data_IF_393556978643
#
_entry.id   IF_393556978643
#
_cell.length_a   1.000
_cell.length_b   1.000
_cell.length_c   1.000
_cell.angle_alpha   90.00
_cell.angle_beta   90.00
_cell.angle_gamma   90.00
#
_symmetry.space_group_name_H-M   'P 1'
#
loop_
_entity.id
_entity.type
_entity.pdbx_description
1 polymer ?
#
# COMPACT_ATOMS: atom_id res chain seq x y z
N UNK A 1 24.94 5.75 52.42
CA UNK A 1 23.42 5.81 53.62
C UNK A 1 22.92 6.51 52.91
N UNK A 2 21.00 6.49 53.00
CA UNK A 2 19.97 6.95 51.92
C UNK A 2 19.76 7.02 51.27
N UNK A 3 18.37 6.87 50.87
CA UNK A 3 17.31 5.54 50.93
C UNK A 3 16.63 5.31 49.83
N UNK A 4 16.47 4.00 49.96
CA UNK A 4 15.26 3.09 49.23
C UNK A 4 14.01 3.83 49.25
N UNK A 5 12.96 4.44 48.50
CA UNK A 5 11.60 4.40 48.46
C UNK A 5 10.66 3.90 46.68
N UNK A 6 10.75 2.47 46.91
CA UNK A 6 10.21 2.09 45.86
C UNK A 6 8.52 2.18 45.95
N UNK A 7 7.57 2.85 44.50
CA UNK A 7 6.47 2.69 45.70
C UNK A 7 6.23 1.96 44.00
N UNK A 8 5.78 0.71 44.27
CA UNK A 8 5.13 -0.61 43.88
C UNK A 8 3.16 -0.58 44.09
N UNK A 9 2.81 0.26 43.27
CA UNK A 9 1.47 -0.58 43.47
C UNK A 9 0.09 -0.03 42.52
N UNK A 10 -0.24 -1.50 42.17
CA UNK A 10 -1.04 -1.81 41.38
C UNK A 10 -0.95 -2.06 39.96
N UNK A 11 -0.50 -3.30 39.57
CA UNK A 11 -1.18 -3.98 38.29
C UNK A 11 -2.56 -4.02 38.99
N UNK A 12 -3.67 -4.18 38.45
CA UNK A 12 -5.05 -5.11 37.88
C UNK A 12 -5.52 -4.75 36.91
N UNK A 13 -5.92 -5.87 36.08
CA UNK A 13 -6.77 -5.62 34.59
C UNK A 13 -7.96 -6.03 34.57
N UNK A 14 -8.35 -6.12 33.45
CA UNK A 14 -9.45 -6.48 32.94
C UNK A 14 -10.84 -5.97 32.70
N UNK A 15 -10.71 -5.05 31.48
CA UNK A 15 -12.56 -5.22 31.20
C UNK A 15 -12.08 -5.60 29.37
N UNK A 16 -12.37 -6.86 29.61
CA UNK A 16 -12.26 -7.50 28.57
C UNK A 16 -13.93 -7.15 27.38
N UNK A 17 -14.32 -6.00 26.57
CA UNK A 17 -15.44 -6.19 25.68
C UNK A 17 -15.16 -7.11 24.19
N UNK A 18 -15.17 -8.37 24.60
CA UNK A 18 -15.20 -8.69 23.17
C UNK A 18 -16.88 -8.91 22.76
N UNK A 19 -16.62 -8.16 21.54
CA UNK A 19 -17.54 -7.86 20.63
C UNK A 19 -18.03 -9.35 19.99
N UNK A 20 -18.96 -9.71 20.79
CA UNK A 20 -19.81 -11.04 19.99
C UNK A 20 -20.03 -10.97 18.34
N UNK A 21 -19.03 -10.81 16.93
CA UNK A 21 -19.63 -10.53 15.92
C UNK A 21 -20.27 -12.11 15.60
N UNK A 22 -21.72 -12.44 16.07
CA UNK A 22 -22.25 -13.61 15.78
C UNK A 22 -22.43 -13.74 13.91
N UNK A 23 -21.62 -14.77 13.09
CA UNK A 23 -21.73 -15.31 11.65
C UNK A 23 -23.62 -15.64 11.86
N UNK A 24 -23.85 -14.27 10.92
CA UNK A 24 -25.24 -15.00 9.78
C UNK A 24 -25.36 -15.44 9.25
N UNK A 25 -26.24 -16.91 8.95
CA UNK A 25 -26.12 -17.36 7.83
C UNK A 25 -27.66 -16.97 6.93
N UNK A 26 -26.83 -16.75 5.80
CA UNK A 26 -28.47 -16.63 4.78
C UNK A 26 -27.54 -17.31 3.87
N UNK A 27 -28.84 -18.29 3.59
CA UNK A 27 -28.95 -19.28 2.40
C UNK A 27 -28.72 -19.25 1.13
N UNK A 28 -28.32 -20.33 0.32
CA UNK A 28 -28.01 -20.14 -1.39
C UNK A 28 -29.09 -19.66 -1.94
N UNK A 29 -29.38 -18.74 -2.91
CA UNK A 29 -29.78 -18.24 -4.16
C UNK A 29 -28.76 -18.62 -5.36
N UNK A 30 -28.82 -19.66 -5.78
CA UNK A 30 -28.31 -19.92 -7.08
C UNK A 30 -29.56 -19.21 -8.22
N UNK A 31 -29.47 -18.21 -8.93
CA UNK A 31 -30.27 -18.00 -9.81
C UNK A 31 -29.29 -17.77 -11.36
N UNK A 32 -28.83 -18.42 -11.99
CA UNK A 32 -28.63 -18.47 -13.67
C UNK A 32 -29.68 -17.73 -14.09
N UNK A 33 -29.05 -16.36 -14.77
CA UNK A 33 -30.00 -16.10 -15.80
C UNK A 33 -29.00 -15.64 -17.11
N UNK A 34 -29.25 -16.71 -17.63
CA UNK A 34 -29.43 -16.55 -19.05
C UNK A 34 -29.97 -15.49 -20.20
N UNK A 35 -29.83 -15.15 -20.93
CA UNK A 35 -30.83 -13.98 -21.71
C UNK A 35 -30.20 -12.74 -21.99
N UNK A 36 -29.19 -12.40 -23.04
CA UNK A 36 -29.99 -11.72 -24.61
C UNK A 36 -29.13 -10.99 -24.71
N UNK A 37 -29.36 -10.93 -25.93
CA UNK A 37 -28.25 -10.02 -26.87
C UNK A 37 -29.03 -8.85 -26.92
N UNK A 38 -27.93 -8.06 -26.88
CA UNK A 38 -28.49 -6.12 -27.02
C UNK A 38 -27.22 -5.58 -27.85
N UNK A 39 -27.65 -5.56 -29.34
CA UNK A 39 -27.44 -4.36 -30.37
C UNK A 39 -26.88 -2.95 -28.81
N UNK A 40 -25.85 -2.16 -28.60
CA UNK A 40 -25.73 -1.54 -28.43
C UNK A 40 -24.31 -0.65 -29.40
N UNK A 41 -25.23 0.00 -30.70
CA UNK A 41 -24.26 1.14 -31.39
C UNK A 41 -23.51 2.08 -30.35
N UNK A 42 -22.76 2.75 -30.41
CA UNK A 42 -21.51 3.54 -30.22
C UNK A 42 -21.57 4.67 -28.57
N UNK A 43 -20.35 4.24 -28.47
CA UNK A 43 -19.84 4.50 -27.36
C UNK A 43 -18.54 4.17 -26.51
N UNK A 44 -17.79 5.39 -26.90
CA UNK A 44 -16.40 5.48 -26.37
C UNK A 44 -14.85 3.87 -26.30
N UNK A 45 -13.69 4.00 -27.40
CA UNK A 45 -13.22 3.58 -27.11
C UNK A 45 -11.60 3.79 -26.39
N UNK A 46 -12.14 4.51 -25.31
CA UNK A 46 -11.29 5.72 -25.16
C UNK A 46 -11.05 5.51 -23.70
N UNK A 47 -11.09 4.22 -22.94
CA UNK A 47 -10.94 3.85 -21.34
C UNK A 47 -9.64 3.78 -21.21
N UNK A 48 -8.62 3.23 -22.01
CA UNK A 48 -7.37 2.43 -22.24
C UNK A 48 -6.26 3.87 -22.40
N UNK A 49 -6.59 5.32 -22.73
CA UNK A 49 -5.42 6.31 -22.92
C UNK A 49 -5.71 7.38 -21.79
N UNK A 50 -5.83 6.80 -20.11
CA UNK A 50 -6.21 8.27 -19.37
C UNK A 50 -5.18 8.06 -18.72
N UNK A 51 -3.74 7.13 -18.52
CA UNK A 51 -2.49 7.70 -18.17
C UNK A 51 -1.61 7.92 -19.16
N UNK A 52 -1.73 8.10 -20.15
CA UNK A 52 -0.41 8.86 -21.28
C UNK A 52 -0.36 10.02 -20.96
N UNK A 53 -0.99 10.96 -20.04
CA UNK A 53 -1.40 11.86 -19.57
C UNK A 53 0.43 11.99 -19.02
N UNK A 54 1.39 12.71 -19.22
CA UNK A 54 2.87 13.34 -19.20
C UNK A 54 2.97 13.37 -17.11
N UNK A 55 1.76 13.70 -16.92
CA UNK A 55 1.59 14.07 -15.05
C UNK A 55 1.71 12.53 -14.24
N UNK A 56 0.75 11.52 -15.36
CA UNK A 56 0.68 10.14 -14.92
C UNK A 56 1.55 9.32 -14.77
N UNK A 57 2.95 9.43 -14.92
CA UNK A 57 4.02 8.67 -16.07
C UNK A 57 4.65 7.93 -14.21
N UNK A 58 4.71 8.85 -13.19
CA UNK A 58 5.48 8.61 -12.25
C UNK A 58 4.45 8.49 -11.14
N UNK A 59 3.04 7.79 -11.22
CA UNK A 59 1.79 7.71 -10.41
C UNK A 59 1.53 6.36 -10.24
N UNK A 60 1.83 6.07 -8.57
CA UNK A 60 1.25 4.48 -8.62
C UNK A 60 0.51 3.96 -9.03
N UNK A 61 0.51 2.61 -9.75
CA UNK A 61 -0.63 2.29 -10.68
C UNK A 61 -1.06 1.10 -9.59
N UNK A 62 0.14 0.57 -8.96
CA UNK A 62 -0.28 -1.09 -7.98
C UNK A 62 0.80 -0.42 -6.80
N UNK A 63 -0.30 -1.01 -5.42
CA UNK A 63 -0.15 -0.25 -4.37
C UNK A 63 1.46 -1.76 -3.94
N UNK A 64 2.72 -0.77 -3.61
CA UNK A 64 4.01 -1.98 -2.92
C UNK A 64 3.85 -1.38 -1.56
N UNK A 65 4.29 -2.63 -1.19
CA UNK A 65 5.09 -2.42 0.43
C UNK A 65 6.63 -1.83 0.40
N UNK A 66 6.67 -0.65 1.51
CA UNK A 66 8.43 0.10 1.67
C UNK A 66 8.56 -1.07 2.54
N UNK A 67 10.03 -0.62 2.81
CA UNK A 67 11.08 -1.55 4.08
C UNK A 67 12.15 -0.61 4.37
N UNK A 68 12.19 -0.70 5.73
CA UNK A 68 13.02 -0.10 6.40
C UNK A 68 14.45 0.37 5.78
N UNK A 69 14.66 -1.04 5.46
CA UNK A 69 15.87 -1.61 4.95
C UNK A 69 16.13 -2.01 3.56
N UNK A 70 16.65 -1.19 2.45
CA UNK A 70 17.44 -2.20 0.89
C UNK A 70 17.47 -3.51 1.26
N UNK A 71 16.72 -4.44 1.44
CA UNK A 71 16.96 -5.69 1.42
C UNK A 71 15.29 -6.36 1.64
N UNK A 72 14.83 -7.75 0.92
CA UNK A 72 14.26 -7.94 1.11
C UNK A 72 13.46 -9.21 2.26
N UNK A 73 14.70 -9.34 3.18
CA UNK A 73 14.16 -9.91 4.34
C UNK A 73 14.21 -8.29 5.68
N UNK A 74 13.63 -7.47 5.24
CA UNK A 74 13.76 -6.12 6.11
C UNK A 74 12.55 -5.94 6.45
N UNK A 75 11.94 -5.80 7.16
CA UNK A 75 10.12 -5.38 8.07
C UNK A 75 10.07 -4.12 7.07
N UNK A 76 8.39 -4.76 6.81
CA UNK A 76 7.97 -3.58 6.24
C UNK A 76 7.50 -2.70 7.24
N UNK A 77 7.31 -1.27 7.02
CA UNK A 77 7.32 0.08 7.26
C UNK A 77 6.15 0.65 6.96
N UNK A 78 5.53 0.43 5.61
CA UNK A 78 4.32 1.32 5.12
C UNK A 78 3.64 0.62 3.59
N UNK A 79 2.81 1.25 2.97
CA UNK A 79 2.29 0.97 1.92
C UNK A 79 1.30 1.56 1.12
N UNK A 80 2.20 2.11 -0.30
CA UNK A 80 2.46 3.18 -1.17
C UNK A 80 0.46 3.09 -0.85
N UNK A 81 -0.04 4.38 -1.84
CA UNK A 81 -1.53 4.23 -2.16
C UNK A 81 -1.68 4.12 -3.73
N UNK A 82 -2.68 3.78 -4.46
CA UNK A 82 -2.83 4.30 -6.12
C UNK A 82 -2.82 5.65 -6.02
N UNK A 83 -2.16 6.49 -6.79
CA UNK A 83 -2.41 7.74 -7.55
C UNK A 83 -1.29 8.49 -6.52
N UNK A 84 -0.56 8.05 -5.92
CA UNK A 84 0.36 8.32 -5.08
C UNK A 84 1.74 8.97 -5.80
N UNK A 85 2.12 9.96 -6.07
CA UNK A 85 3.82 10.04 -6.87
C UNK A 85 5.02 9.48 -5.91
N UNK A 86 5.55 8.43 -6.69
CA UNK A 86 6.61 7.86 -7.33
C UNK A 86 8.29 8.70 -7.57
N UNK A 87 8.34 9.56 -5.58
CA UNK A 87 9.21 10.67 -5.68
C UNK A 87 10.45 10.45 -4.41
N UNK A 88 11.26 9.24 -5.16
CA UNK A 88 12.46 8.95 -4.41
C UNK A 88 13.65 9.56 -3.97
N UNK A 89 14.43 9.88 -3.33
CA UNK A 89 15.42 11.31 -2.90
C UNK A 89 16.48 10.64 -3.43
N UNK A 90 16.97 9.28 -3.66
CA UNK A 90 18.12 8.74 -4.34
C UNK A 90 18.23 7.47 -4.28
N UNK A 91 18.75 6.62 -4.67
CA UNK A 91 18.95 5.01 -5.30
C UNK A 91 20.51 4.60 -4.58
N UNK A 92 20.37 3.00 -4.17
CA UNK A 92 21.12 2.32 -3.71
C UNK A 92 20.92 0.95 -4.01
N UNK A 93 22.07 0.75 -5.22
CA UNK A 93 21.73 -0.50 -6.29
C UNK A 93 20.21 -0.77 -6.94
N UNK A 94 19.48 -1.76 -6.74
CA UNK A 94 18.23 -1.64 -7.20
C UNK A 94 16.78 -1.67 -6.26
N UNK A 95 17.45 -0.63 -5.48
CA UNK A 95 16.37 0.19 -4.35
C UNK A 95 16.16 1.84 -4.43
N UNK A 96 14.76 1.95 -4.09
CA UNK A 96 15.16 3.98 -4.27
C UNK A 96 14.33 4.32 -2.55
N UNK A 97 15.33 5.33 -2.12
CA UNK A 97 14.58 5.61 -0.97
C UNK A 97 13.89 6.59 -1.23
N UNK A 98 12.50 7.02 -0.51
CA UNK A 98 11.41 8.14 -0.38
C UNK A 98 12.09 9.14 0.75
N UNK A 99 11.50 10.68 0.54
CA UNK A 99 11.62 11.20 1.29
C UNK A 99 11.73 10.93 2.85
N UNK A 100 10.77 10.07 2.93
CA UNK A 100 10.21 9.67 4.88
C UNK A 100 11.46 8.54 5.36
N UNK A 101 12.61 8.18 4.11
CA UNK A 101 13.70 7.31 3.83
C UNK A 101 13.12 5.96 4.27
N UNK A 102 12.22 5.56 4.02
CA UNK A 102 11.76 4.59 3.11
C UNK A 102 12.23 3.78 1.94
N UNK A 103 12.26 2.58 1.97
CA UNK A 103 13.11 1.54 0.52
C UNK A 103 12.03 1.23 -0.51
N UNK A 104 12.24 1.03 -1.28
CA UNK A 104 11.25 0.58 -2.23
C UNK A 104 12.04 0.30 -3.47
N UNK A 105 11.52 -1.21 -3.76
CA UNK A 105 12.76 -2.44 -5.30
C UNK A 105 12.42 -1.21 -6.36
N UNK A 106 13.69 -1.72 -7.43
CA UNK A 106 13.20 -0.37 -8.59
C UNK A 106 11.92 -1.21 -9.36
N UNK A 107 11.54 -2.61 -9.06
CA UNK A 107 10.46 -3.40 -9.53
C UNK A 107 9.03 -2.60 -9.65
N UNK A 108 9.60 -1.73 -8.81
CA UNK A 108 7.82 -1.12 -8.35
C UNK A 108 7.90 0.29 -8.88
N UNK A 109 8.88 0.72 -9.28
CA UNK A 109 9.38 2.18 -9.98
C UNK A 109 8.08 2.04 -11.23
N UNK A 110 6.88 3.12 -11.59
CA UNK A 110 6.62 3.30 -12.65
C UNK A 110 7.21 2.97 -13.62
N UNK A 111 6.89 2.71 -15.11
CA UNK A 111 7.33 2.11 -16.11
C UNK A 111 7.74 3.49 -16.38
N UNK A 112 7.15 4.16 -17.09
CA UNK A 112 7.49 5.30 -17.70
C UNK A 112 8.02 6.63 -16.66
N UNK A 113 7.80 6.18 -15.67
CA UNK A 113 8.50 7.23 -14.50
C UNK A 113 10.33 7.42 -14.80
N UNK A 114 10.46 8.47 -14.99
CA UNK A 114 11.83 9.23 -15.61
C UNK A 114 12.38 9.18 -14.23
N UNK A 115 13.37 9.09 -13.59
CA UNK A 115 13.90 9.25 -11.96
C UNK A 115 15.35 9.43 -12.05
N UNK A 116 15.80 10.61 -12.08
CA UNK A 116 17.14 10.88 -11.83
C UNK A 116 17.61 11.19 -10.67
N UNK A 117 18.43 10.31 -9.76
CA UNK A 117 18.55 10.79 -8.45
C UNK A 117 20.02 10.18 -8.06
N UNK A 118 20.66 11.05 -7.43
CA UNK A 118 22.07 10.66 -6.74
C UNK A 118 22.24 8.82 -6.08
N UNK A 119 23.09 8.64 -6.23
CA UNK A 119 23.16 7.72 -4.97
C UNK A 119 23.12 7.66 -3.76
N UNK A 120 22.63 7.02 -2.68
CA UNK A 120 22.41 7.17 -1.66
C UNK A 120 23.68 7.03 -1.18
N UNK A 121 23.75 8.19 0.37
CA UNK A 121 24.95 7.82 1.05
C UNK A 121 25.34 6.49 1.80
#
# INVERSE_FOLDING_TARGET
MKSFIYILTALLPLASQVAMANPVPSDEFLEERDGNRGDKDRGDKDRWDKHDRPEDKCKVQKPYWYHKYPCDSSETVGQSRVGDTFAPVCKYQNWYKNPKGWWVKEDFKPWRCEVHVPNCP
#
